data_IF_837591437925
#
_entry.id   IF_837591437925
#
_cell.length_a   1.000
_cell.length_b   1.000
_cell.length_c   1.000
_cell.angle_alpha   90.00
_cell.angle_beta   90.00
_cell.angle_gamma   90.00
#
_symmetry.space_group_name_H-M   'P 1'
#
loop_
_entity.id
_entity.type
_entity.pdbx_description
1 polymer ?
#
# COMPACT_ATOMS: atom_id res chain seq x y z
N UNK A 1 2.58 -16.19 4.60
CA UNK A 1 3.52 -16.01 4.02
C UNK A 1 3.50 -17.59 2.80
N UNK A 2 2.52 -18.86 3.16
CA UNK A 2 2.10 -19.90 2.36
C UNK A 2 1.55 -19.44 1.38
N UNK A 3 0.71 -18.25 0.76
CA UNK A 3 -0.04 -17.83 -0.51
C UNK A 3 0.82 -16.98 -1.57
N UNK A 4 2.18 -16.50 -1.19
CA UNK A 4 2.96 -15.56 -1.92
C UNK A 4 3.61 -16.63 -3.03
N UNK A 5 3.57 -15.74 -4.68
CA UNK A 5 3.86 -16.90 -5.21
C UNK A 5 4.96 -17.17 -5.34
N UNK A 6 5.81 -18.13 -5.49
CA UNK A 6 7.45 -18.89 -5.62
C UNK A 6 8.19 -18.50 -6.48
N UNK A 7 7.20 -17.84 -7.83
CA UNK A 7 7.85 -17.83 -8.62
C UNK A 7 9.07 -16.20 -9.29
N UNK A 8 9.43 -15.73 -8.77
CA UNK A 8 10.76 -15.03 -8.86
C UNK A 8 11.74 -15.94 -7.81
N UNK A 9 12.78 -16.68 -8.79
CA UNK A 9 14.10 -17.44 -8.63
C UNK A 9 14.98 -16.11 -8.72
N UNK A 10 15.69 -16.43 -8.33
CA UNK A 10 17.46 -15.84 -7.96
C UNK A 10 17.47 -15.37 -9.70
N UNK A 11 17.76 -14.26 -10.20
CA UNK A 11 17.94 -13.21 -11.17
C UNK A 11 18.85 -12.53 -10.52
N UNK A 12 19.99 -11.97 -11.12
CA UNK A 12 20.58 -11.00 -11.02
C UNK A 12 19.70 -9.82 -10.86
N UNK A 13 20.34 -8.83 -9.73
CA UNK A 13 19.69 -7.25 -9.52
C UNK A 13 19.47 -6.86 -10.43
N UNK A 14 18.35 -5.89 -10.77
CA UNK A 14 18.00 -5.05 -12.03
C UNK A 14 17.91 -5.49 -13.11
N UNK A 15 17.67 -7.04 -13.70
CA UNK A 15 17.79 -7.57 -14.26
C UNK A 15 16.14 -8.00 -15.25
N UNK A 16 15.38 -7.98 -13.77
CA UNK A 16 13.87 -8.53 -14.24
C UNK A 16 13.01 -7.00 -14.14
N UNK A 17 11.74 -6.95 -15.00
CA UNK A 17 11.11 -5.24 -14.66
C UNK A 17 9.63 -5.92 -14.53
N UNK A 18 9.03 -5.45 -13.70
CA UNK A 18 7.76 -5.46 -13.41
C UNK A 18 6.95 -4.22 -12.93
N UNK A 19 5.71 -4.42 -13.00
CA UNK A 19 4.61 -3.11 -12.03
C UNK A 19 4.52 -3.54 -10.99
N UNK A 20 5.12 -2.57 -9.77
CA UNK A 20 4.92 -3.40 -8.45
C UNK A 20 3.56 -3.52 -7.77
N UNK A 21 2.88 -2.80 -8.28
CA UNK A 21 1.32 -2.41 -7.47
C UNK A 21 0.48 -3.69 -8.55
N UNK A 22 0.22 -4.08 -10.01
CA UNK A 22 0.35 -5.29 -10.32
C UNK A 22 0.48 -6.08 -9.67
N UNK A 23 1.93 -6.62 -9.11
CA UNK A 23 1.82 -7.42 -8.73
C UNK A 23 1.22 -7.79 -7.37
N UNK A 24 1.24 -6.31 -6.37
CA UNK A 24 0.63 -6.31 -5.49
C UNK A 24 -1.10 -6.50 -5.62
N UNK A 25 -1.19 -5.96 -6.73
CA UNK A 25 -3.33 -6.48 -7.01
C UNK A 25 -3.64 -7.79 -7.48
N UNK A 26 -2.74 -8.73 -8.07
CA UNK A 26 -3.15 -10.25 -7.60
C UNK A 26 -2.47 -10.96 -6.22
N UNK A 27 -1.76 -10.12 -5.68
CA UNK A 27 -2.15 -10.64 -4.17
C UNK A 27 -3.02 -10.04 -3.31
N UNK A 28 -3.40 -8.96 -3.51
CA UNK A 28 -5.11 -8.69 -2.53
C UNK A 28 -6.15 -9.22 -3.08
N UNK A 29 -6.21 -9.62 -4.55
CA UNK A 29 -7.37 -10.41 -5.28
C UNK A 29 -7.45 -11.86 -4.88
N UNK A 30 -6.07 -12.77 -4.53
CA UNK A 30 -6.13 -13.27 -3.19
C UNK A 30 -6.74 -14.03 -1.61
N UNK A 31 -5.87 -12.41 -1.46
CA UNK A 31 -6.39 -11.69 0.01
C UNK A 31 -8.03 -11.72 -0.07
N UNK A 32 -8.71 -11.29 -0.92
CA UNK A 32 -10.20 -11.00 -1.48
C UNK A 32 -10.99 -12.42 -1.62
N UNK A 33 -10.11 -13.16 -2.12
CA UNK A 33 -10.70 -14.11 -2.46
C UNK A 33 -11.15 -15.18 -1.19
N UNK A 34 -10.11 -14.68 -0.57
CA UNK A 34 -10.45 -15.46 1.03
C UNK A 34 -10.67 -15.05 2.09
N UNK A 35 -11.47 -13.66 1.91
CA UNK A 35 -11.71 -13.02 2.84
C UNK A 35 -12.95 -11.88 2.33
N UNK A 36 -14.00 -12.35 1.23
CA UNK A 36 -14.91 -11.83 0.93
C UNK A 36 -15.92 -11.05 1.45
N UNK A 37 -16.03 -11.62 3.04
CA UNK A 37 -16.97 -10.92 4.20
C UNK A 37 -16.25 -9.77 4.74
N UNK A 38 -14.92 -9.89 4.53
CA UNK A 38 -14.15 -9.44 5.80
C UNK A 38 -13.09 -8.33 5.00
N UNK A 39 -13.11 -8.15 4.11
CA UNK A 39 -11.63 -7.28 3.21
C UNK A 39 -12.48 -6.56 2.21
N UNK A 40 -11.66 -5.06 2.11
CA UNK A 40 -12.49 -3.92 1.05
C UNK A 40 -11.30 -3.32 0.11
N UNK A 41 -11.33 -3.43 -0.48
CA UNK A 41 -10.14 -1.86 -1.20
C UNK A 41 -11.56 -1.36 -1.78
N UNK A 42 -10.94 0.33 -1.20
CA UNK A 42 -10.96 1.64 -1.54
C UNK A 42 -10.59 2.28 -2.24
N UNK A 43 -10.95 3.17 -2.93
CA UNK A 43 -10.33 4.34 -3.60
C UNK A 43 -11.14 5.53 -4.43
N UNK A 44 -10.57 6.53 -4.42
CA UNK A 44 -11.17 7.27 -4.88
C UNK A 44 -11.39 7.78 -6.73
N UNK A 45 -11.96 6.53 -7.78
CA UNK A 45 -11.91 5.50 -8.97
C UNK A 45 -10.46 5.32 -9.39
N UNK A 46 -9.67 5.22 -8.79
CA UNK A 46 -8.46 4.53 -9.19
C UNK A 46 -7.89 3.31 -9.01
N UNK A 47 -8.37 2.27 -9.03
CA UNK A 47 -8.38 0.83 -8.85
C UNK A 47 -7.32 0.20 -10.13
N UNK A 48 -7.83 0.34 -11.09
CA UNK A 48 -7.34 -0.23 -12.05
C UNK A 48 -6.49 0.70 -12.62
N UNK A 49 -6.10 2.11 -12.62
CA UNK A 49 -4.86 2.85 -12.36
C UNK A 49 -3.80 2.67 -11.91
N UNK A 50 -4.49 2.36 -10.67
CA UNK A 50 -3.20 1.81 -9.37
C UNK A 50 -3.08 0.46 -9.65
N UNK A 51 -2.91 -0.34 -10.91
CA UNK A 51 -2.66 -1.70 -11.44
C UNK A 51 -4.06 -2.54 -10.20
N UNK A 52 -4.26 -1.80 -9.19
CA UNK A 52 -5.24 -3.22 -8.79
C UNK A 52 -6.42 -4.07 -9.21
N UNK A 53 -6.13 -3.64 -10.82
CA UNK A 53 -7.58 -4.42 -11.67
C UNK A 53 -7.77 -5.85 -11.00
N UNK A 54 -6.38 -6.79 -11.01
CA UNK A 54 -6.60 -7.68 -10.45
C UNK A 54 -7.82 -8.58 -9.77
N UNK A 55 -8.26 -7.58 -8.43
CA UNK A 55 -9.54 -7.58 -7.50
C UNK A 55 -10.55 -7.97 -8.56
N UNK A 56 -10.96 -7.04 -9.40
CA UNK A 56 -11.85 -7.19 -9.69
C UNK A 56 -12.01 -8.51 -10.75
N UNK A 57 -11.18 -9.69 -11.11
CA UNK A 57 -11.43 -11.05 -11.21
C UNK A 57 -12.23 -11.82 -10.18
N UNK A 58 -12.46 -11.63 -9.00
CA UNK A 58 -12.86 -12.15 -7.90
C UNK A 58 -14.53 -11.32 -7.41
N UNK A 59 -14.33 -10.16 -7.68
CA UNK A 59 -15.47 -9.31 -6.56
C UNK A 59 -16.08 -8.06 -8.36
N UNK A 60 -17.29 -7.31 -7.92
CA UNK A 60 -17.17 -6.13 -8.82
C UNK A 60 -16.96 -4.89 -7.57
N UNK A 61 -17.69 -3.49 -8.08
CA UNK A 61 -17.14 -2.45 -7.38
C UNK A 61 -19.03 -2.46 -6.38
N UNK A 62 -18.84 -2.18 -5.55
CA UNK A 62 -20.32 -1.68 -4.89
C UNK A 62 -21.00 -0.68 -5.42
N UNK A 63 -22.20 -1.04 -5.56
CA UNK A 63 -23.27 -0.28 -6.47
C UNK A 63 -24.53 -0.59 -5.65
N UNK A 64 -25.45 0.69 -5.07
CA UNK A 64 -26.57 0.14 -4.28
C UNK A 64 -27.76 0.75 -5.45
N UNK A 65 -27.34 1.75 -6.72
CA UNK A 65 -28.21 2.03 -7.48
C UNK A 65 -28.64 1.02 -8.73
N UNK A 66 -29.65 1.79 -9.61
CA UNK A 66 -29.74 0.33 -10.30
C UNK A 66 -28.58 0.39 -11.31
N UNK A 67 -28.51 -0.45 -11.85
CA UNK A 67 -27.68 -1.27 -12.79
C UNK A 67 -28.14 -1.74 -14.39
N UNK A 68 -27.73 -0.86 -15.08
CA UNK A 68 -27.89 -0.44 -16.65
C UNK A 68 -27.58 -2.00 -17.18
N UNK A 69 -28.14 -2.27 -18.54
CA UNK A 69 -27.48 -3.36 -19.21
C UNK A 69 -26.20 -2.93 -20.01
N UNK A 70 -25.67 -1.72 -20.21
CA UNK A 70 -24.55 -1.48 -20.37
C UNK A 70 -23.56 -1.15 -19.12
N UNK A 71 -23.93 -1.15 -17.98
CA UNK A 71 -23.12 -1.17 -16.70
C UNK A 71 -22.39 -2.54 -16.51
N UNK A 72 -20.87 -2.69 -16.22
CA UNK A 72 -20.27 -2.93 -16.50
C UNK A 72 -18.87 -3.49 -14.64
N UNK A 73 -19.21 -4.63 -14.06
CA UNK A 73 -18.61 -4.65 -12.60
C UNK A 73 -19.31 -4.37 -11.40
N UNK A 74 -20.36 -4.25 -11.83
CA UNK A 74 -21.38 -3.37 -10.42
C UNK A 74 -21.72 -4.65 -9.73
N UNK A 75 -22.03 -4.64 -8.48
CA UNK A 75 -22.78 -5.58 -7.61
C UNK A 75 -23.00 -4.86 -6.28
N UNK A 76 -24.61 -5.08 -5.82
CA UNK A 76 -24.34 -4.67 -4.54
C UNK A 76 -23.88 -5.44 -3.43
N UNK A 77 -23.59 -6.14 -3.72
CA UNK A 77 -22.27 -7.34 -2.75
C UNK A 77 -20.79 -7.33 -3.08
N UNK A 78 -20.35 -5.93 -4.33
CA UNK A 78 -18.94 -6.11 -3.85
C UNK A 78 -18.25 -5.42 -3.53
N UNK A 79 -17.04 -5.68 -3.29
CA UNK A 79 -15.91 -5.59 -2.47
C UNK A 79 -14.92 -4.91 -2.83
N UNK A 80 -14.97 -3.98 -3.62
CA UNK A 80 -14.36 -2.30 -4.49
C UNK A 80 -15.14 -1.71 -4.54
N UNK A 81 -14.92 -0.31 -3.26
CA UNK A 81 -15.27 0.84 -2.96
C UNK A 81 -14.74 2.02 -3.70
N UNK A 82 -15.79 2.47 -4.88
CA UNK A 82 -14.81 3.15 -5.03
C UNK A 82 -15.88 4.83 -5.88
N UNK A 83 -15.77 5.86 -4.83
CA UNK A 83 -15.99 7.08 -5.09
C UNK A 83 -15.31 8.49 -5.19
N UNK A 84 -15.43 9.38 -6.36
CA UNK A 84 -14.25 10.51 -6.39
C UNK A 84 -14.72 11.21 -5.17
N UNK A 85 -14.17 10.71 -3.73
CA UNK A 85 -14.45 11.71 -2.85
C UNK A 85 -13.33 10.81 -1.90
N UNK A 86 -12.45 11.26 -1.97
CA UNK A 86 -11.53 10.64 -0.64
C UNK A 86 -11.60 10.95 0.60
N UNK A 87 -12.50 12.12 0.81
CA UNK A 87 -13.20 11.83 2.85
C UNK A 87 -13.73 10.66 2.80
N UNK A 88 -14.88 10.50 1.90
CA UNK A 88 -16.33 9.32 2.15
C UNK A 88 -15.14 8.02 1.88
N UNK A 89 -14.43 7.64 0.89
CA UNK A 89 -13.24 6.62 1.06
C UNK A 89 -12.99 6.19 2.40
N UNK A 90 -12.29 7.36 2.95
CA UNK A 90 -11.27 7.37 4.10
C UNK A 90 -12.39 6.85 5.37
N UNK A 91 -13.89 7.39 5.32
CA UNK A 91 -15.08 7.75 6.03
C UNK A 91 -15.49 5.69 5.97
N UNK A 92 -15.64 5.73 5.00
CA UNK A 92 -15.86 3.92 5.19
C UNK A 92 -14.98 3.21 5.41
N UNK A 93 -13.57 3.27 5.30
CA UNK A 93 -12.68 2.95 5.73
C UNK A 93 -12.46 2.86 6.82
N UNK A 94 -12.53 3.65 7.67
CA UNK A 94 -12.61 4.05 9.44
C UNK A 94 -13.98 3.05 9.81
N UNK A 95 -14.90 3.43 9.15
CA UNK A 95 -16.14 2.53 9.83
C UNK A 95 -16.12 1.22 9.52
N UNK A 96 -15.00 0.67 8.61
CA UNK A 96 -15.25 -0.68 8.34
C UNK A 96 -14.30 -1.59 9.08
N UNK A 97 -12.98 -0.72 9.55
CA UNK A 97 -12.23 -1.37 10.47
C UNK A 97 -12.72 -1.20 11.70
N UNK A 98 -13.34 -0.63 12.39
CA UNK A 98 -14.28 -0.30 13.68
C UNK A 98 -14.92 -1.50 13.47
N UNK A 99 -15.40 -2.35 12.55
CA UNK A 99 -16.47 -3.42 12.61
C UNK A 99 -15.21 -4.43 12.78
N UNK A 100 -14.03 -4.72 12.99
CA UNK A 100 -13.18 -5.87 13.01
C UNK A 100 -12.81 -6.21 11.85
N UNK A 101 -13.21 -5.74 10.69
CA UNK A 101 -12.60 -6.06 9.55
C UNK A 101 -11.72 -5.58 8.83
N UNK A 102 -11.28 -5.57 7.32
CA UNK A 102 -9.78 -5.20 7.02
C UNK A 102 -9.94 -4.32 5.72
N UNK A 103 -9.20 -3.74 5.22
CA UNK A 103 -9.43 -2.83 4.00
C UNK A 103 -8.04 -2.15 4.00
N UNK A 104 -8.29 -1.64 2.30
CA UNK A 104 -6.73 -0.92 1.93
C UNK A 104 -7.30 0.19 1.27
N UNK A 105 -6.92 1.60 1.32
CA UNK A 105 -7.30 3.02 0.75
C UNK A 105 -6.13 2.99 -0.52
N UNK A 106 -6.43 2.96 -1.85
CA UNK A 106 -5.59 3.51 -2.83
C UNK A 106 -5.92 4.85 -3.71
N UNK A 107 -5.13 5.32 -3.72
CA UNK A 107 -4.91 7.01 -4.14
C UNK A 107 -3.47 7.07 -4.61
N UNK A 108 -3.38 8.18 -5.66
CA UNK A 108 -3.02 8.87 -6.11
C UNK A 108 -1.87 9.94 -4.74
N UNK A 109 -1.20 9.79 -4.57
CA UNK A 109 0.05 10.67 -3.99
C UNK A 109 -0.72 12.16 -3.76
N UNK A 110 -0.56 12.75 -4.61
CA UNK A 110 -1.29 14.61 -5.15
C UNK A 110 -2.83 14.71 -4.44
N UNK A 111 -3.77 13.75 -4.13
CA UNK A 111 -4.66 13.78 -3.65
C UNK A 111 -4.91 13.08 -2.60
N UNK A 112 -4.16 12.74 -1.79
CA UNK A 112 -4.32 12.00 -0.43
C UNK A 112 -4.49 13.01 0.98
N UNK A 113 -3.78 14.15 0.71
CA UNK A 113 -4.28 15.49 1.45
C UNK A 113 -5.41 15.71 1.88
N UNK A 114 -5.98 15.73 0.61
CA UNK A 114 -7.70 15.70 0.88
C UNK A 114 -7.94 15.02 2.32
N UNK A 115 -7.64 13.99 2.77
CA UNK A 115 -8.04 13.35 3.89
C UNK A 115 -7.06 13.65 5.16
N UNK A 116 -5.88 14.53 4.99
CA UNK A 116 -5.17 15.38 6.07
C UNK A 116 -5.57 15.12 7.43
N UNK A 117 -6.89 15.93 7.87
CA UNK A 117 -7.40 16.28 8.76
C UNK A 117 -8.27 15.03 9.14
N UNK A 118 -8.65 14.59 8.52
CA UNK A 118 -9.31 12.96 9.34
C UNK A 118 -8.55 11.64 9.25
N UNK A 119 -7.02 11.73 8.47
CA UNK A 119 -6.10 11.03 9.05
C UNK A 119 -5.71 11.17 11.02
N UNK A 120 -4.78 12.40 10.50
CA UNK A 120 -4.98 13.17 12.03
C UNK A 120 -5.50 12.98 13.47
N UNK A 121 -6.65 12.80 12.99
CA UNK A 121 -8.14 12.51 14.07
C UNK A 121 -7.54 11.27 14.31
N UNK A 122 -8.00 10.25 13.07
CA UNK A 122 -7.37 8.52 13.21
C UNK A 122 -6.61 8.57 14.11
N UNK A 123 -5.62 8.87 13.78
CA UNK A 123 -4.14 8.52 14.46
C UNK A 123 -4.21 9.11 16.14
N UNK A 124 -4.70 10.27 16.08
CA UNK A 124 -4.97 10.71 17.85
C UNK A 124 -5.88 9.80 18.19
N UNK A 125 -7.38 8.89 17.57
CA UNK A 125 -8.01 8.06 18.35
C UNK A 125 -7.49 7.05 18.68
N UNK A 126 -6.38 6.83 17.85
CA UNK A 126 -5.84 5.21 18.08
C UNK A 126 -4.96 5.19 19.06
N UNK A 127 -4.32 6.45 19.25
CA UNK A 127 -3.20 6.51 20.24
C UNK A 127 -3.84 6.56 21.95
N UNK A 128 -5.44 7.13 21.76
CA UNK A 128 -6.10 7.44 23.35
C UNK A 128 -6.79 6.26 23.58
N UNK A 129 -6.94 5.71 22.24
CA UNK A 129 -8.03 4.08 22.81
C UNK A 129 -7.46 3.12 23.24
N UNK A 130 -6.06 2.78 22.97
CA UNK A 130 -5.18 2.07 23.51
C UNK A 130 -4.39 2.48 24.80
N UNK A 131 -4.54 3.21 25.65
CA UNK A 131 -4.87 3.00 27.07
C UNK A 131 -6.28 2.44 27.44
N UNK A 132 -7.55 2.13 26.52
CA UNK A 132 -8.80 2.29 27.40
C UNK A 132 -8.70 0.29 27.20
N UNK A 133 -8.83 -0.63 28.74
CA UNK A 133 -8.56 -1.59 28.41
C UNK A 133 -9.32 -2.68 28.29
N UNK A 134 -10.70 -2.54 28.21
CA UNK A 134 -11.60 -2.86 27.24
C UNK A 134 -12.04 -2.82 25.67
N UNK A 135 -11.16 -2.25 25.30
CA UNK A 135 -11.38 -2.03 24.13
C UNK A 135 -10.34 -3.39 23.12
N UNK A 136 -10.85 -3.79 22.21
CA UNK A 136 -10.12 -4.60 21.01
C UNK A 136 -9.09 -3.98 20.55
N UNK A 137 -8.10 -3.95 19.96
CA UNK A 137 -7.30 -3.77 18.65
C UNK A 137 -7.73 -3.92 17.43
N UNK A 138 -8.02 -2.87 16.72
CA UNK A 138 -8.70 -3.16 15.36
C UNK A 138 -7.69 -3.55 14.30
N UNK A 139 -7.73 -3.95 13.04
CA UNK A 139 -6.97 -3.91 12.06
C UNK A 139 -6.52 -2.17 11.52
N UNK A 140 -4.90 -2.55 10.85
CA UNK A 140 -4.85 -0.94 10.73
C UNK A 140 -4.97 0.16 9.55
N UNK A 141 -5.36 0.88 9.49
CA UNK A 141 -5.52 1.96 8.33
C UNK A 141 -4.51 2.00 7.63
N UNK A 142 -4.76 1.11 6.45
CA UNK A 142 -3.60 1.14 5.51
C UNK A 142 -3.50 1.94 4.05
N UNK A 143 -2.85 2.88 3.71
CA UNK A 143 -2.68 3.71 2.32
C UNK A 143 -2.10 3.07 1.34
N UNK A 144 -2.04 2.69 -0.04
CA UNK A 144 -1.39 2.65 -0.99
C UNK A 144 -1.02 4.17 -2.18
N UNK A 145 -0.05 4.80 -1.81
CA UNK A 145 0.18 6.22 -2.55
C UNK A 145 0.82 5.43 -3.71
N UNK A 146 0.51 5.75 -5.10
CA UNK A 146 1.05 5.51 -6.03
C UNK A 146 1.12 7.11 -6.90
N UNK A 147 1.97 7.04 -8.02
CA UNK A 147 1.85 8.28 -8.60
C UNK A 147 2.73 9.36 -7.79
N UNK A 148 3.71 8.99 -7.35
CA UNK A 148 4.63 9.88 -6.02
C UNK A 148 5.24 10.49 -6.88
N UNK A 149 5.51 12.03 -6.39
CA UNK A 149 6.61 12.84 -7.07
C UNK A 149 7.61 12.40 -7.64
N UNK A 150 8.84 11.36 -6.84
CA UNK A 150 10.18 10.81 -7.26
C UNK A 150 10.27 10.30 -9.09
N UNK A 151 9.14 9.96 -9.14
CA UNK A 151 8.80 9.26 -10.64
C UNK A 151 8.20 10.10 -11.59
N UNK A 152 7.52 11.44 -10.82
CA UNK A 152 6.94 12.23 -12.26
C UNK A 152 6.23 11.40 -13.03
N UNK A 153 5.64 10.26 -13.04
CA UNK A 153 5.57 9.34 -14.19
C UNK A 153 3.51 9.89 -14.48
N UNK A 154 3.36 10.22 -15.43
CA UNK A 154 2.67 10.27 -16.01
C UNK A 154 0.71 11.61 -15.97
N UNK A 155 1.19 11.99 -14.73
CA UNK A 155 -0.36 13.09 -14.62
C UNK A 155 0.44 14.81 -14.66
N UNK A 156 1.78 14.69 -15.30
CA UNK A 156 2.50 15.70 -15.36
C UNK A 156 2.52 16.48 -13.65
N UNK A 157 2.94 17.68 -13.64
CA UNK A 157 3.22 19.48 -12.46
C UNK A 157 1.66 19.06 -11.93
N UNK A 158 0.24 18.65 -12.49
CA UNK A 158 -0.49 19.21 -11.91
C UNK A 158 -0.82 18.11 -10.46
N UNK A 159 -0.42 17.26 -10.85
CA UNK A 159 -0.56 15.74 -9.94
C UNK A 159 0.51 15.19 -8.87
N UNK A 160 1.26 16.68 -8.76
CA UNK A 160 2.22 16.72 -8.08
C UNK A 160 2.24 16.72 -6.49
N UNK A 161 1.98 16.27 -5.66
CA UNK A 161 2.03 17.40 -3.92
C UNK A 161 2.64 15.64 -2.58
N UNK A 162 3.91 16.12 -2.47
CA UNK A 162 4.47 15.19 -1.59
C UNK A 162 4.27 15.28 -0.05
N UNK A 163 3.40 16.48 0.02
CA UNK A 163 3.41 17.04 1.62
C UNK A 163 2.47 16.11 2.92
N UNK A 164 1.62 15.46 2.34
CA UNK A 164 1.09 14.05 2.91
C UNK A 164 2.13 13.61 3.78
N UNK A 165 3.07 12.89 3.09
CA UNK A 165 4.12 12.11 3.92
C UNK A 165 5.17 12.70 5.27
N UNK A 166 5.13 14.48 4.80
CA UNK A 166 5.78 15.17 5.28
C UNK A 166 4.87 15.23 7.38
N UNK A 167 3.58 15.27 6.50
CA UNK A 167 2.58 15.68 7.60
C UNK A 167 2.39 14.55 8.53
N UNK A 168 2.45 12.94 7.91
CA UNK A 168 2.31 11.86 8.11
C UNK A 168 3.81 11.69 9.29
N UNK A 169 5.06 12.06 9.18
CA UNK A 169 6.32 11.26 9.34
C UNK A 169 6.63 12.43 10.87
N UNK A 170 5.08 13.49 10.95
CA UNK A 170 5.51 13.80 12.07
C UNK A 170 4.58 13.75 13.26
N UNK A 171 4.50 12.57 12.80
CA UNK A 171 3.20 11.92 14.24
C UNK A 171 4.43 10.67 14.52
N UNK A 172 3.71 10.41 16.30
CA UNK A 172 4.46 9.10 16.85
C UNK A 172 4.52 8.10 16.32
N UNK A 173 6.08 7.63 16.25
CA UNK A 173 6.31 5.91 15.35
C UNK A 173 5.03 4.60 16.03
N UNK A 174 5.02 4.96 17.06
CA UNK A 174 3.70 4.10 18.28
C UNK A 174 2.54 3.85 17.26
N UNK A 175 2.01 4.84 16.21
CA UNK A 175 0.96 4.76 15.35
C UNK A 175 0.93 4.69 14.13
N UNK A 176 1.89 5.28 13.68
CA UNK A 176 2.46 5.39 12.09
C UNK A 176 3.38 5.04 11.41
N UNK A 177 3.40 4.02 10.59
CA UNK A 177 4.42 3.36 9.42
C UNK A 177 4.53 4.01 8.27
N UNK A 178 5.38 4.03 8.01
CA UNK A 178 5.79 4.77 6.40
C UNK A 178 6.95 3.74 5.83
N UNK A 179 6.35 2.95 4.64
CA UNK A 179 7.01 2.25 3.84
C UNK A 179 7.45 2.43 1.99
N UNK A 180 8.64 2.51 2.09
CA UNK A 180 9.10 2.94 0.64
C UNK A 180 9.81 1.90 -0.01
N UNK A 181 8.65 0.80 -0.66
CA UNK A 181 10.00 -0.54 -0.97
C UNK A 181 10.21 -0.37 -2.74
N UNK A 182 11.24 -0.34 -2.77
CA UNK A 182 12.06 -0.86 -3.71
C UNK A 182 11.70 -1.41 -5.12
N UNK A 183 11.01 -2.53 -4.83
CA UNK A 183 10.42 -3.66 -6.04
C UNK A 183 9.25 -4.17 -5.13
N UNK A 184 8.58 -5.11 -6.49
CA UNK A 184 7.38 -5.91 -6.19
C UNK A 184 7.61 -6.83 -4.84
N UNK A 185 8.92 -7.22 -4.47
CA UNK A 185 9.02 -8.30 -3.79
C UNK A 185 8.89 -7.82 -2.18
N UNK A 186 9.79 -6.78 -1.93
CA UNK A 186 9.83 -5.67 -1.05
C UNK A 186 8.21 -5.36 -0.39
N UNK A 187 7.23 -4.76 -1.88
CA UNK A 187 6.02 -4.32 -1.56
C UNK A 187 5.30 -5.42 -1.07
N UNK A 188 5.10 -6.76 -1.23
CA UNK A 188 4.74 -7.51 -1.18
C UNK A 188 5.05 -8.20 0.38
N UNK A 189 5.49 -7.96 0.90
CA UNK A 189 6.23 -8.17 2.97
C UNK A 189 5.77 -7.66 3.02
N UNK A 190 5.84 -6.14 2.59
CA UNK A 190 5.13 -4.56 3.74
C UNK A 190 3.86 -4.92 3.25
N UNK A 191 3.00 -5.02 2.00
CA UNK A 191 1.40 -5.55 2.22
C UNK A 191 1.13 -6.44 3.18
N UNK A 192 1.80 -7.91 3.07
CA UNK A 192 1.08 -8.68 4.22
C UNK A 192 1.21 -8.50 5.73
N UNK A 193 2.50 -7.30 6.03
CA UNK A 193 2.55 -7.05 7.50
C UNK A 193 2.02 -6.12 7.65
N UNK A 194 1.30 -5.39 6.72
CA UNK A 194 0.34 -4.36 7.01
C UNK A 194 -1.27 -4.88 6.89
N UNK A 195 -1.14 -4.99 6.31
CA UNK A 195 -2.66 -6.03 6.48
C UNK A 195 -2.65 -6.89 7.89
N UNK A 196 -1.69 -7.77 8.38
CA UNK A 196 -1.47 -8.31 10.12
C UNK A 196 -1.33 -7.51 10.79
N UNK A 197 -1.24 -5.95 10.86
CA UNK A 197 -1.19 -5.25 11.72
C UNK A 197 -2.01 -4.57 12.22
N UNK A 198 -2.23 -3.94 13.51
CA UNK A 198 -3.21 -3.53 14.12
C UNK A 198 -2.81 -2.17 15.11
N UNK A 199 -3.95 -1.19 15.57
CA UNK A 199 -3.95 0.01 15.80
C UNK A 199 -2.73 0.35 15.21
N UNK A 200 -2.58 0.80 13.83
CA UNK A 200 -1.33 1.63 13.58
C UNK A 200 -1.93 2.60 11.65
N UNK A 201 -1.62 3.29 11.27
CA UNK A 201 -1.55 3.59 10.11
C UNK A 201 -0.47 3.57 9.33
N UNK A 202 -0.78 2.92 8.57
CA UNK A 202 0.50 2.31 7.46
C UNK A 202 0.27 3.67 6.18
N UNK A 203 1.48 3.70 5.72
CA UNK A 203 1.67 4.52 4.42
C UNK A 203 2.33 3.65 3.47
N UNK A 204 2.23 3.47 2.60
CA UNK A 204 3.19 2.51 1.53
C UNK A 204 3.04 3.29 0.27
N UNK A 205 4.16 3.84 -0.07
CA UNK A 205 4.32 4.49 -0.97
C UNK A 205 5.13 3.82 -2.41
N UNK A 206 4.60 3.15 -3.51
CA UNK A 206 5.13 2.41 -4.35
C UNK A 206 4.65 2.96 -5.82
N UNK A 207 5.87 2.52 -6.53
CA UNK A 207 5.28 2.80 -7.92
C UNK A 207 4.87 1.64 -8.85
N UNK A 208 3.52 2.27 -9.67
CA UNK A 208 2.99 1.18 -10.60
C UNK A 208 3.27 1.27 -11.91
N UNK A 209 4.62 1.44 -12.38
CA UNK A 209 5.11 1.83 -13.46
C UNK A 209 6.16 0.44 -13.49
N UNK A 210 6.55 -0.04 -14.77
CA UNK A 210 7.87 -0.93 -14.84
C UNK A 210 8.62 -0.16 -14.54
N UNK A 211 9.58 -1.01 -13.60
CA UNK A 211 10.76 -0.77 -12.70
C UNK A 211 11.66 -1.75 -12.82
N UNK A 212 12.91 -1.57 -11.73
CA UNK A 212 13.71 -2.74 -12.24
C UNK A 212 13.49 -3.51 -10.71
N UNK A 213 14.04 -4.76 -10.71
CA UNK A 213 13.40 -5.70 -9.67
C UNK A 213 14.89 -6.13 -8.68
N UNK A 214 15.29 -6.15 -7.60
CA UNK A 214 16.41 -6.03 -6.94
C UNK A 214 16.57 -7.08 -5.83
N UNK A 215 15.33 -7.56 -5.24
CA UNK A 215 15.44 -8.50 -4.49
C UNK A 215 14.93 -9.48 -4.33
N UNK A 216 15.50 -10.70 -4.39
CA UNK A 216 14.18 -11.94 -4.29
C UNK A 216 13.66 -12.09 -3.20
N UNK A 217 12.65 -13.07 -2.75
CA UNK A 217 11.47 -13.33 -1.90
C UNK A 217 12.22 -13.26 -0.28
N UNK A 218 13.44 -14.36 -0.51
CA UNK A 218 14.11 -14.52 0.62
C UNK A 218 15.30 -13.48 1.17
N UNK A 219 15.49 -12.82 0.20
CA UNK A 219 16.56 -10.89 0.33
C UNK A 219 15.29 -10.65 1.01
N UNK A 220 13.87 -10.10 0.01
CA UNK A 220 12.98 -8.73 0.66
C UNK A 220 12.65 -9.43 2.48
N UNK A 221 12.49 -10.64 2.30
CA UNK A 221 11.86 -11.09 3.75
C UNK A 221 13.13 -10.25 4.97
N UNK A 222 14.21 -10.77 4.53
CA UNK A 222 15.36 -10.24 5.43
C UNK A 222 15.18 -8.87 5.64
N UNK A 223 15.24 -8.25 4.50
CA UNK A 223 15.19 -6.92 4.44
C UNK A 223 14.10 -5.89 4.95
N UNK A 224 13.05 -6.42 4.49
CA UNK A 224 11.77 -5.86 5.66
C UNK A 224 11.60 -5.96 6.55
N UNK A 225 12.80 -7.26 7.41
CA UNK A 225 12.33 -7.29 8.61
C UNK A 225 13.42 -6.52 9.32
N UNK A 226 14.61 -5.91 8.51
CA UNK A 226 15.28 -4.77 9.29
C UNK A 226 14.75 -3.85 9.01
N UNK A 227 14.38 -3.43 8.19
CA UNK A 227 13.52 -2.13 7.81
C UNK A 227 14.36 -0.99 7.12
N UNK A 228 15.70 -1.78 7.06
CA UNK A 228 16.45 -1.39 6.57
C UNK A 228 17.74 -2.07 6.03
N UNK A 229 18.50 -1.82 4.68
CA UNK A 229 19.45 -3.23 4.68
C UNK A 229 20.82 -2.35 3.86
N UNK A 230 21.60 -3.06 3.51
CA UNK A 230 23.16 -2.88 3.10
C UNK A 230 23.06 -3.87 1.88
N UNK A 231 23.03 -3.21 0.89
CA UNK A 231 23.09 -4.15 -0.59
C UNK A 231 24.60 -4.53 -0.85
N UNK A 232 25.13 -5.39 -0.37
CA UNK A 232 26.42 -5.23 -0.90
C UNK A 232 26.97 -6.08 -1.61
N UNK A 233 26.14 -6.23 -2.69
CA UNK A 233 26.23 -6.40 -4.51
C UNK A 233 25.75 -5.29 -4.86
N UNK A 234 25.75 -4.33 -4.71
CA UNK A 234 25.90 -3.04 -5.59
C UNK A 234 26.49 -2.12 -4.69
N UNK A 235 27.62 -2.52 -3.90
CA UNK A 235 28.52 -1.89 -3.06
C UNK A 235 29.85 -2.42 -3.70
N UNK A 236 30.87 -1.59 -3.58
CA UNK A 236 32.25 -1.70 -4.10
C UNK A 236 33.35 -1.84 -2.68
N UNK A 237 32.67 -2.06 -1.74
CA UNK A 237 33.52 -2.19 -0.27
C UNK A 237 33.74 -3.21 -0.49
N UNK A 238 35.04 -3.53 0.10
CA UNK A 238 36.01 -4.65 0.41
C UNK A 238 36.47 -5.33 2.15
N UNK A 239 35.20 -4.68 2.86
CA UNK A 239 35.41 -4.51 4.09
C UNK A 239 36.68 -4.31 4.75
N UNK A 240 36.59 -2.34 4.17
CA UNK A 240 37.09 -1.75 4.93
C UNK A 240 36.65 -0.15 4.97
N UNK A 241 36.84 0.74 5.84
CA UNK A 241 35.81 1.92 5.99
C UNK A 241 35.42 2.72 4.52
N UNK A 242 34.18 3.10 4.20
CA UNK A 242 33.89 3.36 3.06
C UNK A 242 34.08 4.64 3.15
N UNK A 243 34.62 5.41 1.91
CA UNK A 243 34.62 6.83 1.85
C UNK A 243 33.33 7.60 1.51
N UNK A 244 32.34 6.53 0.54
CA UNK A 244 31.22 7.18 0.65
C UNK A 244 30.08 6.06 0.79
N UNK A 245 29.52 7.25 1.54
CA UNK A 245 28.12 5.98 2.03
C UNK A 245 26.52 6.69 0.71
N UNK A 246 26.21 5.74 0.08
CA UNK A 246 24.75 6.00 -0.20
C UNK A 246 23.79 5.47 -0.19
N UNK A 247 22.69 6.47 -0.15
CA UNK A 247 21.18 5.17 1.04
C UNK A 247 20.61 6.07 -0.19
N UNK A 248 19.09 5.33 -0.57
CA UNK A 248 18.31 5.32 -1.20
C UNK A 248 16.84 4.58 -0.50
N UNK A 249 15.62 4.94 -0.92
CA UNK A 249 14.38 5.01 -0.65
C UNK A 249 13.62 4.41 -1.93
N UNK A 250 12.82 3.50 -1.72
CA UNK A 250 11.15 3.84 -2.83
C UNK A 250 12.09 2.86 -3.88
N UNK A 251 11.06 3.26 -4.98
CA UNK A 251 11.78 2.83 -6.35
C UNK A 251 12.61 3.52 -7.07
N UNK A 252 13.62 4.02 -6.18
CA UNK A 252 14.65 5.23 -7.12
C UNK A 252 16.09 4.35 -7.43
N UNK A 253 16.53 3.31 -6.44
CA UNK A 253 17.38 2.38 -6.52
C UNK A 253 17.68 2.14 -7.51
#
# INVERSE_FOLDING_TARGET
LSSVPRSMRRRSPGKTVAEATRVMGAFLRDVMKENMKTFRVVGPDETASNRLGAVMEVTDKTWLAEILPDDDLLSPEGRVMEILSEHTCQGWLEGYLLTGRHGFFSCYEAFIHIVDSMFNQHAKWLKTTREISWRRPIASLNYLLTSHVWRQDHNGFSHQDPGFIDHVANKKADVIRVYLPPDANTLLCVTDQCLRSKDLVNVIVAGKQPGPQWLDMDQAVKHCSAGIGIWEWASNDRGGEPDVVMACAGDIP
#
